data_IF_311050041047
#
_entry.id   IF_311050041047
#
_cell.length_a   1.000
_cell.length_b   1.000
_cell.length_c   1.000
_cell.angle_alpha   90.00
_cell.angle_beta   90.00
_cell.angle_gamma   90.00
#
_symmetry.space_group_name_H-M   'P 1'
#
loop_
_entity.id
_entity.type
_entity.pdbx_description
1 polymer ?
#
# COMPACT_ATOMS: atom_id res chain seq x y z
N UNK A 1 4.71 -18.54 -33.48
CA UNK A 1 4.28 -18.80 -31.76
C UNK A 1 5.20 -18.73 -31.00
N UNK A 2 6.35 -19.46 -30.59
CA UNK A 2 7.37 -19.26 -29.99
C UNK A 2 8.17 -17.86 -29.89
N UNK A 3 8.05 -17.23 -30.91
CA UNK A 3 8.57 -15.62 -30.55
C UNK A 3 7.18 -14.53 -30.10
N UNK A 4 6.69 -14.76 -30.62
CA UNK A 4 5.49 -14.26 -29.65
C UNK A 4 5.52 -14.35 -28.01
N UNK A 5 5.84 -15.57 -27.34
CA UNK A 5 6.04 -16.06 -26.37
C UNK A 5 7.30 -15.49 -25.68
N UNK A 6 7.88 -15.44 -26.34
CA UNK A 6 9.60 -14.79 -25.84
C UNK A 6 9.90 -13.62 -25.93
N UNK A 7 8.50 -12.49 -26.52
CA UNK A 7 8.45 -11.03 -26.61
C UNK A 7 7.86 -10.89 -25.65
N UNK A 8 6.68 -11.60 -25.12
CA UNK A 8 5.76 -11.63 -24.02
C UNK A 8 6.65 -11.66 -22.92
N UNK A 9 7.23 -12.58 -22.52
CA UNK A 9 8.24 -12.96 -21.37
C UNK A 9 9.48 -11.88 -21.39
N UNK A 10 9.94 -11.69 -22.32
CA UNK A 10 10.68 -9.91 -22.43
C UNK A 10 10.16 -8.80 -21.81
N UNK A 11 8.63 -8.56 -22.29
CA UNK A 11 8.41 -7.10 -22.16
C UNK A 11 7.50 -7.51 -20.67
N UNK A 12 7.18 -8.81 -20.30
CA UNK A 12 7.15 -8.92 -18.52
C UNK A 12 8.57 -8.21 -17.75
N UNK A 13 9.89 -9.06 -17.92
CA UNK A 13 10.52 -8.68 -17.66
C UNK A 13 10.80 -7.52 -17.36
N UNK A 14 11.31 -6.77 -18.43
CA UNK A 14 11.41 -5.15 -18.83
C UNK A 14 10.17 -4.60 -17.83
N UNK A 15 8.84 -4.74 -18.14
CA UNK A 15 8.15 -3.93 -17.04
C UNK A 15 8.33 -4.27 -15.58
N UNK A 16 9.05 -5.40 -15.40
CA UNK A 16 9.45 -5.77 -13.82
C UNK A 16 10.51 -4.78 -13.64
N UNK A 17 11.40 -4.68 -14.59
CA UNK A 17 12.58 -3.89 -14.49
C UNK A 17 12.21 -2.81 -14.11
N UNK A 18 11.52 -1.92 -14.81
CA UNK A 18 11.15 -0.75 -14.45
C UNK A 18 10.24 -0.35 -13.49
N UNK A 19 9.22 -1.24 -12.98
CA UNK A 19 8.81 -0.81 -11.70
C UNK A 19 9.83 -1.33 -10.43
N UNK A 20 10.69 -2.08 -10.45
CA UNK A 20 12.07 -2.25 -9.99
C UNK A 20 12.56 -0.71 -9.92
N UNK A 21 12.54 -0.13 -10.16
CA UNK A 21 13.13 2.03 -10.20
C UNK A 21 13.28 1.67 -8.61
N UNK A 22 13.80 1.59 -7.59
CA UNK A 22 13.79 1.85 -6.33
C UNK A 22 13.28 3.48 -6.07
N UNK A 23 12.04 3.28 -5.29
CA UNK A 23 11.12 4.00 -4.63
C UNK A 23 11.86 3.43 -2.96
N UNK A 24 13.07 4.06 -2.75
CA UNK A 24 13.48 3.58 -1.68
C UNK A 24 12.47 4.63 -0.86
N UNK A 25 11.82 4.72 0.05
CA UNK A 25 11.27 5.83 0.93
C UNK A 25 12.36 5.78 1.89
N UNK A 26 13.74 6.79 1.88
CA UNK A 26 14.02 7.49 2.89
C UNK A 26 13.10 7.63 4.28
N UNK A 27 13.06 6.53 5.11
CA UNK A 27 13.06 6.84 6.55
C UNK A 27 14.11 7.58 6.53
N UNK A 28 13.94 8.81 6.55
CA UNK A 28 15.04 10.13 8.06
C UNK A 28 14.46 9.54 9.17
N UNK A 29 15.17 8.09 9.41
CA UNK A 29 15.61 8.34 10.92
C UNK A 29 16.51 9.46 11.38
N UNK A 30 15.81 10.72 11.83
CA UNK A 30 17.05 11.97 12.04
C UNK A 30 17.11 11.16 13.81
N UNK A 31 18.32 10.80 13.27
CA UNK A 31 19.28 10.61 14.27
C UNK A 31 19.41 11.82 15.29
N UNK A 32 18.34 12.45 16.05
CA UNK A 32 18.05 13.65 16.90
C UNK A 32 18.46 13.16 18.77
N UNK A 33 19.22 13.22 18.94
CA UNK A 33 19.58 13.26 20.43
C UNK A 33 17.94 13.75 20.73
N UNK A 34 17.50 13.29 22.04
CA UNK A 34 16.71 13.92 22.62
C UNK A 34 17.30 13.41 24.51
N UNK A 35 18.62 13.89 25.12
CA UNK A 35 18.96 13.81 26.41
C UNK A 35 17.58 14.48 26.98
N UNK A 36 17.18 13.98 28.16
CA UNK A 36 16.90 14.52 29.71
C UNK A 36 15.53 15.52 29.30
N UNK A 37 14.94 14.76 30.63
CA UNK A 37 14.12 15.57 31.48
C UNK A 37 12.52 16.27 31.35
N UNK A 38 11.54 15.14 31.04
CA UNK A 38 10.39 16.42 32.38
C UNK A 38 9.73 14.82 33.03
N UNK A 39 9.87 14.86 34.44
CA UNK A 39 9.25 14.17 35.66
C UNK A 39 7.87 14.16 35.18
N UNK A 40 7.48 12.65 35.37
CA UNK A 40 6.28 12.74 35.89
C UNK A 40 6.27 12.17 37.55
N UNK A 41 6.57 13.21 38.33
CA UNK A 41 6.32 12.50 39.58
C UNK A 41 4.94 11.70 39.91
N UNK A 42 5.20 10.37 40.15
CA UNK A 42 4.52 9.76 40.75
C UNK A 42 4.98 8.40 41.40
N UNK A 43 4.81 7.80 42.54
CA UNK A 43 4.90 7.43 43.91
C UNK A 43 5.76 6.50 43.76
N UNK A 44 7.19 6.91 44.26
CA UNK A 44 7.88 5.61 45.15
C UNK A 44 7.39 4.51 45.62
N UNK A 45 7.00 3.15 45.54
CA UNK A 45 7.79 2.36 45.73
C UNK A 45 7.58 0.92 44.87
N UNK A 46 9.03 0.27 44.13
CA UNK A 46 9.04 -0.89 43.56
C UNK A 46 8.82 -0.49 41.54
N UNK A 47 9.87 -0.06 41.34
CA UNK A 47 10.89 0.02 40.34
C UNK A 47 11.11 -1.48 39.65
N UNK A 48 10.82 -2.00 38.55
CA UNK A 48 11.39 -3.16 38.46
C UNK A 48 12.19 -3.09 37.69
N UNK A 49 13.81 -3.87 38.25
CA UNK A 49 14.84 -3.86 37.08
C UNK A 49 14.80 -4.55 36.69
N UNK A 50 15.29 -4.61 35.26
CA UNK A 50 15.25 -5.54 33.67
C UNK A 50 17.11 -5.88 34.08
N UNK A 51 17.34 -6.91 33.69
CA UNK A 51 18.44 -7.49 33.97
C UNK A 51 18.77 -8.47 32.52
N UNK A 52 19.70 -8.01 31.13
CA UNK A 52 19.76 -8.34 30.53
C UNK A 52 21.13 -9.03 30.34
N UNK A 53 21.28 -10.49 29.71
CA UNK A 53 22.68 -11.42 29.67
C UNK A 53 21.98 -11.90 27.65
N UNK A 54 23.19 -11.85 27.66
CA UNK A 54 23.61 -12.29 26.24
C UNK A 54 24.05 -14.03 26.09
N UNK A 55 24.35 -14.32 27.41
CA UNK A 55 24.82 -15.86 27.67
C UNK A 55 23.78 -16.43 28.84
N UNK A 56 22.93 -17.58 27.85
CA UNK A 56 22.10 -18.26 28.37
C UNK A 56 23.07 -19.88 28.55
N UNK A 57 24.11 -19.84 28.66
CA UNK A 57 24.94 -21.08 29.56
C UNK A 57 24.14 -21.18 30.86
N UNK A 58 24.47 -22.03 31.84
CA UNK A 58 23.92 -22.45 33.05
C UNK A 58 24.96 -21.47 34.07
N UNK A 59 25.81 -21.24 33.43
CA UNK A 59 27.23 -19.60 34.35
C UNK A 59 26.44 -18.32 34.16
N UNK A 60 26.33 -18.10 32.93
CA UNK A 60 25.55 -16.44 32.51
C UNK A 60 24.03 -16.49 33.42
N UNK A 61 23.46 -17.57 33.67
CA UNK A 61 22.12 -17.80 34.31
C UNK A 61 22.41 -17.57 35.30
N UNK A 62 23.76 -18.18 36.05
CA UNK A 62 24.06 -17.81 37.32
C UNK A 62 24.84 -16.49 38.20
N UNK A 63 25.20 -15.80 37.12
CA UNK A 63 25.40 -14.65 37.27
C UNK A 63 24.27 -13.81 37.32
N UNK A 64 22.94 -13.99 36.52
CA UNK A 64 22.06 -13.06 36.52
C UNK A 64 21.46 -13.18 38.22
N UNK A 65 21.57 -14.42 38.89
CA UNK A 65 21.19 -14.90 40.24
C UNK A 65 21.91 -14.13 41.23
N UNK A 66 23.25 -14.17 40.82
CA UNK A 66 24.29 -13.75 41.97
C UNK A 66 23.98 -12.04 41.73
N UNK A 67 23.48 -11.30 40.85
CA UNK A 67 23.46 -9.64 40.69
C UNK A 67 22.58 -9.44 41.31
N UNK A 68 21.28 -10.49 41.15
CA UNK A 68 19.90 -10.01 42.01
C UNK A 68 20.10 -10.21 43.44
N UNK A 69 21.48 -10.80 44.26
CA UNK A 69 21.70 -11.24 45.47
C UNK A 69 20.49 -12.29 45.89
N UNK A 70 20.46 -12.99 45.10
CA UNK A 70 19.40 -14.59 44.99
C UNK A 70 20.15 -15.63 44.81
N UNK A 71 19.77 -16.40 46.22
CA UNK A 71 20.11 -18.05 45.84
C UNK A 71 18.81 -18.90 46.01
N UNK A 72 19.02 -19.30 44.32
CA UNK A 72 18.05 -20.30 44.27
C UNK A 72 17.72 -21.77 44.64
N UNK A 73 17.07 -21.77 45.75
CA UNK A 73 16.87 -22.97 46.35
C UNK A 73 15.35 -23.45 45.90
N UNK A 74 15.11 -25.20 46.04
CA UNK A 74 14.00 -26.00 45.48
C UNK A 74 13.64 -25.93 44.00
N UNK A 75 12.39 -25.72 44.09
CA UNK A 75 12.07 -25.81 42.41
C UNK A 75 11.92 -24.42 42.23
N UNK A 76 12.55 -24.20 40.65
CA UNK A 76 12.26 -22.83 40.19
C UNK A 76 11.66 -23.11 38.59
N UNK A 77 10.82 -21.94 38.90
CA UNK A 77 9.85 -21.88 37.47
C UNK A 77 10.88 -20.47 36.83
N UNK A 78 11.11 -20.89 35.58
CA UNK A 78 11.63 -19.98 34.44
C UNK A 78 10.44 -19.54 33.32
N UNK A 79 10.26 -18.55 33.85
CA UNK A 79 8.99 -17.97 32.91
C UNK A 79 9.54 -17.98 31.63
N UNK A 80 9.40 -17.98 30.41
CA UNK A 80 9.93 -17.65 29.40
C UNK A 80 9.00 -16.88 28.32
N UNK A 81 8.86 -15.49 28.16
CA UNK A 81 8.43 -14.82 26.86
C UNK A 81 9.20 -14.22 26.06
N UNK A 82 8.68 -14.76 25.17
CA UNK A 82 9.18 -15.04 23.64
C UNK A 82 8.10 -14.25 22.64
N UNK A 83 8.27 -12.63 23.28
CA UNK A 83 7.16 -11.84 22.67
C UNK A 83 6.56 -11.20 23.01
N UNK A 84 5.89 -10.15 23.50
CA UNK A 84 4.46 -9.66 23.30
C UNK A 84 3.90 -9.77 22.54
N UNK A 85 2.50 -9.98 22.29
CA UNK A 85 1.47 -9.26 21.03
C UNK A 85 1.85 -7.71 21.10
N UNK A 86 1.98 -7.24 20.28
CA UNK A 86 1.62 -7.71 18.49
C UNK A 86 2.70 -8.81 17.76
N UNK A 87 3.83 -8.99 18.30
CA UNK A 87 4.80 -9.33 17.46
C UNK A 87 5.19 -10.95 17.76
N UNK A 88 4.61 -11.45 16.88
CA UNK A 88 4.87 -13.02 16.96
C UNK A 88 5.93 -12.81 15.84
N UNK A 89 7.00 -13.88 15.57
CA UNK A 89 7.92 -14.37 14.52
C UNK A 89 6.98 -14.45 13.22
N UNK A 90 6.51 -13.80 12.79
CA UNK A 90 6.23 -13.44 11.19
C UNK A 90 7.15 -13.35 10.60
N UNK A 91 7.66 -13.56 9.54
CA UNK A 91 8.73 -13.67 8.58
C UNK A 91 8.53 -12.06 8.75
N UNK A 92 9.98 -11.23 8.40
CA UNK A 92 10.18 -9.93 8.49
C UNK A 92 9.35 -9.60 7.08
N UNK A 93 8.73 -8.77 7.02
CA UNK A 93 7.91 -8.41 5.83
C UNK A 93 8.55 -7.52 5.22
N UNK A 94 10.10 -7.22 5.62
CA UNK A 94 10.65 -6.82 4.60
C UNK A 94 11.68 -7.58 3.90
N UNK A 95 11.42 -8.71 4.34
CA UNK A 95 12.35 -9.92 3.76
C UNK A 95 11.83 -10.52 2.61
N UNK A 96 11.12 -10.78 3.04
CA UNK A 96 9.31 -11.15 1.89
C UNK A 96 8.25 -11.20 1.44
N UNK A 97 8.09 -9.64 1.02
CA UNK A 97 7.38 -8.62 0.79
C UNK A 97 7.47 -8.43 -0.92
N UNK A 98 9.07 -8.41 -1.29
CA UNK A 98 9.26 -8.30 -2.94
C UNK A 98 8.87 -9.69 -3.40
N UNK A 99 9.40 -10.99 -2.80
CA UNK A 99 8.82 -12.05 -3.04
C UNK A 99 6.86 -12.11 -3.11
N UNK A 100 6.02 -12.03 -2.06
CA UNK A 100 4.96 -11.98 -2.18
C UNK A 100 4.41 -11.06 -3.32
N UNK A 101 5.13 -10.02 -3.46
CA UNK A 101 4.54 -9.14 -4.95
C UNK A 101 5.06 -9.35 -6.24
N UNK A 102 6.44 -10.20 -6.44
CA UNK A 102 6.43 -10.24 -7.33
C UNK A 102 5.50 -12.46 -7.36
N UNK A 103 5.22 -12.94 -6.84
CA UNK A 103 4.01 -13.87 -6.85
C UNK A 103 2.85 -12.99 -7.12
N UNK A 104 2.33 -12.36 -6.66
CA UNK A 104 1.14 -12.07 -6.97
C UNK A 104 0.98 -11.28 -7.85
N UNK A 105 1.92 -10.36 -8.30
CA UNK A 105 1.55 -9.56 -9.64
C UNK A 105 1.68 -10.90 -11.07
N UNK A 106 2.36 -11.89 -11.08
CA UNK A 106 2.68 -12.75 -12.15
C UNK A 106 1.83 -13.58 -11.99
N UNK A 107 1.15 -13.89 -10.86
CA UNK A 107 -0.57 -14.99 -10.87
C UNK A 107 -1.82 -13.98 -11.32
N UNK A 108 -1.88 -12.59 -10.58
CA UNK A 108 -2.74 -11.63 -11.43
C UNK A 108 -2.30 -11.61 -13.39
N UNK A 109 -1.32 -11.35 -13.10
CA UNK A 109 -1.19 -10.98 -14.80
C UNK A 109 -1.12 -12.12 -15.68
N UNK A 110 -0.98 -13.29 -15.02
CA UNK A 110 -1.55 -14.78 -15.86
C UNK A 110 -2.71 -14.88 -15.92
N UNK A 111 -3.83 -14.93 -14.46
CA UNK A 111 -4.95 -14.98 -15.12
C UNK A 111 -5.96 -14.29 -15.65
N UNK A 112 -5.05 -12.73 -15.72
CA UNK A 112 -5.91 -11.94 -16.50
C UNK A 112 -5.44 -12.26 -18.04
N UNK A 113 -4.64 -13.02 -18.23
CA UNK A 113 -4.15 -13.22 -19.64
C UNK A 113 -4.16 -14.48 -20.51
N UNK A 114 -5.06 -15.03 -19.11
CA UNK A 114 -5.76 -16.83 -19.31
C UNK A 114 -7.28 -15.98 -19.87
N UNK A 115 -7.84 -15.15 -19.32
CA UNK A 115 -9.63 -14.72 -19.06
C UNK A 115 -9.68 -14.08 -20.18
N UNK A 116 -8.61 -13.20 -20.78
CA UNK A 116 -8.49 -11.95 -21.95
C UNK A 116 -8.66 -13.18 -23.42
N UNK A 117 -7.34 -14.27 -23.15
CA UNK A 117 -7.58 -15.15 -24.12
C UNK A 117 -8.82 -16.19 -24.19
N UNK A 118 -9.12 -16.71 -23.52
CA UNK A 118 -10.65 -17.28 -23.60
C UNK A 118 -11.69 -16.71 -23.68
N UNK A 119 -11.74 -15.20 -23.32
CA UNK A 119 -13.42 -14.93 -23.80
C UNK A 119 -13.17 -14.08 -24.86
N UNK A 120 -11.95 -13.96 -25.58
CA UNK A 120 -11.82 -13.10 -26.81
C UNK A 120 -11.33 -13.48 -27.81
N UNK A 121 -10.74 -14.94 -27.81
CA UNK A 121 -10.73 -15.81 -28.78
C UNK A 121 -11.13 -15.25 -30.25
N UNK A 122 -9.94 -14.80 -31.00
CA UNK A 122 -10.31 -14.47 -32.30
C UNK A 122 -10.27 -13.08 -32.71
N UNK A 123 -10.52 -12.31 -31.59
CA UNK A 123 -11.07 -10.73 -31.76
C UNK A 123 -10.06 -9.96 -30.80
N UNK A 124 -10.22 -8.87 -31.60
CA UNK A 124 -9.29 -7.74 -31.07
C UNK A 124 -9.34 -7.04 -29.94
N UNK A 125 -8.76 -6.96 -29.03
CA UNK A 125 -9.14 -6.45 -27.61
C UNK A 125 -8.72 -5.00 -27.53
N UNK A 126 -7.49 -4.77 -28.01
CA UNK A 126 -7.03 -3.62 -28.10
C UNK A 126 -7.27 -2.27 -29.48
N UNK A 127 -7.92 -1.57 -29.60
CA UNK A 127 -8.06 -0.43 -30.47
C UNK A 127 -7.65 0.68 -30.43
N UNK A 128 -6.47 1.15 -31.12
CA UNK A 128 -5.60 2.00 -31.07
C UNK A 128 -6.02 3.48 -31.86
N UNK A 129 -6.77 2.93 -32.81
CA UNK A 129 -7.64 4.21 -33.73
C UNK A 129 -7.69 5.65 -33.17
N UNK A 130 -8.19 5.21 -32.16
CA UNK A 130 -8.24 7.13 -31.01
C UNK A 130 -7.55 7.59 -30.67
N UNK A 131 -6.35 7.18 -30.95
CA UNK A 131 -5.26 7.74 -30.47
C UNK A 131 -4.27 8.21 -31.57
N UNK A 132 -4.95 9.64 -32.00
CA UNK A 132 -4.15 10.29 -32.75
C UNK A 132 -3.19 11.38 -32.12
N UNK A 133 -1.93 11.63 -32.93
CA UNK A 133 -1.06 12.41 -32.06
C UNK A 133 -1.27 13.96 -31.97
N UNK A 134 -1.12 14.28 -30.86
CA UNK A 134 -1.65 16.00 -31.03
C UNK A 134 -0.60 16.77 -31.59
N UNK A 135 -1.42 17.81 -32.95
CA UNK A 135 -0.72 18.67 -33.23
C UNK A 135 -0.27 19.77 -32.07
N UNK A 136 1.19 19.43 -32.29
CA UNK A 136 2.25 20.74 -31.71
C UNK A 136 1.82 22.14 -32.07
N UNK A 137 0.98 23.00 -31.62
CA UNK A 137 0.79 24.04 -31.78
C UNK A 137 1.85 25.17 -31.57
N UNK A 138 2.94 24.95 -30.49
CA UNK A 138 3.87 26.00 -29.93
C UNK A 138 4.79 26.06 -31.22
N UNK A 139 5.06 27.01 -31.78
CA UNK A 139 5.46 27.59 -33.11
C UNK A 139 6.83 28.84 -32.35
N UNK A 140 6.87 29.17 -31.15
CA UNK A 140 7.52 30.00 -30.68
C UNK A 140 9.05 29.96 -30.97
N UNK A 141 10.18 30.78 -31.37
CA UNK A 141 11.55 30.40 -31.53
C UNK A 141 12.25 30.26 -30.97
N UNK A 142 12.01 30.96 -29.34
CA UNK A 142 13.20 31.17 -28.35
C UNK A 142 12.88 29.59 -27.39
N UNK A 143 13.16 28.63 -26.98
CA UNK A 143 12.73 27.49 -26.17
C UNK A 143 12.41 27.85 -24.52
N UNK A 144 13.29 28.79 -23.78
CA UNK A 144 12.60 29.38 -22.39
C UNK A 144 11.47 29.75 -22.36
N UNK A 145 10.72 30.69 -23.62
CA UNK A 145 9.52 31.67 -23.51
C UNK A 145 8.77 30.49 -23.52
N UNK A 146 8.60 29.64 -24.68
CA UNK A 146 7.91 28.43 -24.56
C UNK A 146 7.89 27.24 -23.50
N UNK A 147 9.15 27.22 -23.13
CA UNK A 147 8.85 26.54 -21.32
C UNK A 147 7.78 27.54 -20.44
N UNK A 148 8.20 28.70 -20.09
CA UNK A 148 7.92 29.73 -19.68
C UNK A 148 6.17 29.36 -19.86
N UNK A 149 5.88 29.88 -21.20
CA UNK A 149 4.27 29.92 -21.54
C UNK A 149 3.70 28.52 -21.43
N UNK A 150 3.98 27.09 -21.28
CA UNK A 150 3.65 26.61 -21.49
C UNK A 150 3.50 25.72 -19.93
N UNK A 151 4.52 26.23 -19.17
CA UNK A 151 4.19 25.90 -17.78
C UNK A 151 3.76 26.71 -16.84
N UNK A 152 3.34 28.11 -17.42
CA UNK A 152 2.04 28.74 -17.03
C UNK A 152 0.70 28.26 -17.25
N UNK A 153 0.67 27.94 -18.59
CA UNK A 153 -1.06 26.84 -19.13
C UNK A 153 -0.50 25.71 -18.23
N UNK A 154 -0.03 25.51 -18.05
CA UNK A 154 -0.34 24.00 -17.33
C UNK A 154 -0.95 24.54 -15.72
N UNK A 155 -0.41 25.62 -15.44
CA UNK A 155 -0.42 26.02 -13.73
C UNK A 155 -2.02 26.54 -14.20
N UNK A 156 -2.42 27.11 -14.92
CA UNK A 156 -3.21 28.04 -14.79
C UNK A 156 -4.33 26.73 -15.40
N UNK A 157 -4.12 25.71 -16.21
CA UNK A 157 -5.02 24.68 -16.61
C UNK A 157 -5.08 23.86 -14.92
N UNK A 158 -3.82 23.31 -14.57
CA UNK A 158 -4.42 22.18 -13.40
C UNK A 158 -4.53 22.83 -11.61
N UNK A 159 -4.06 23.69 -11.87
CA UNK A 159 -3.86 24.85 -10.41
C UNK A 159 -4.93 24.59 -9.47
N UNK A 160 -6.87 24.77 -10.46
CA UNK A 160 -7.87 25.23 -10.38
C UNK A 160 -8.46 23.38 -9.66
N UNK A 161 -8.04 22.63 -10.01
CA UNK A 161 -8.23 21.01 -10.08
C UNK A 161 -7.89 20.39 -8.39
N UNK A 162 -6.35 21.43 -8.59
CA UNK A 162 -5.39 20.79 -7.83
C UNK A 162 -6.07 21.72 -6.40
N UNK A 163 -6.25 22.97 -6.31
CA UNK A 163 -6.75 23.89 -5.33
C UNK A 163 -8.37 22.96 -4.86
N UNK A 164 -9.07 22.76 -5.67
CA UNK A 164 -10.41 21.84 -5.56
C UNK A 164 -10.06 20.51 -4.57
N UNK A 165 -9.21 20.14 -4.96
CA UNK A 165 -8.46 18.67 -4.43
C UNK A 165 -8.29 18.62 -3.13
N UNK A 166 -7.34 19.57 -2.79
CA UNK A 166 -7.24 20.03 -1.45
C UNK A 166 -8.06 20.73 -0.66
N UNK A 167 -8.96 21.68 -1.53
CA UNK A 167 -9.96 21.60 -0.30
C UNK A 167 -10.86 20.38 -0.06
N UNK A 168 -11.02 19.71 -1.03
CA UNK A 168 -11.80 18.50 -0.66
C UNK A 168 -11.72 17.57 0.20
N UNK A 169 -10.28 17.28 0.28
CA UNK A 169 -9.48 16.45 1.18
C UNK A 169 -9.41 17.52 2.86
N UNK A 170 -8.98 18.48 2.51
CA UNK A 170 -9.48 18.72 3.72
C UNK A 170 -10.97 19.06 4.44
N UNK A 171 -12.08 19.66 3.66
CA UNK A 171 -13.05 19.28 4.07
C UNK A 171 -13.45 17.72 4.41
N UNK A 172 -13.10 16.80 3.49
CA UNK A 172 -13.49 15.43 3.57
C UNK A 172 -12.50 15.10 5.02
N UNK A 173 -11.77 15.51 5.87
CA UNK A 173 -10.56 14.93 6.53
C UNK A 173 -11.90 15.40 8.04
N UNK A 174 -12.12 16.95 7.83
CA UNK A 174 -12.57 17.38 8.65
C UNK A 174 -14.33 17.36 8.86
N UNK A 175 -15.29 16.75 8.19
CA UNK A 175 -16.44 16.58 8.04
C UNK A 175 -17.01 14.92 7.89
N UNK A 176 -15.82 13.76 8.11
CA UNK A 176 -16.12 12.80 7.99
C UNK A 176 -15.34 12.32 8.92
N UNK A 177 -16.47 12.20 10.05
CA UNK A 177 -15.46 11.46 11.30
C UNK A 177 -15.14 9.78 11.22
N UNK A 178 -14.42 9.62 11.89
CA UNK A 178 -14.09 8.11 11.40
C UNK A 178 -14.96 7.18 12.34
N UNK A 179 -15.63 7.23 12.78
CA UNK A 179 -16.82 6.48 13.23
C UNK A 179 -17.66 6.17 12.37
N UNK A 180 -18.13 7.23 11.19
CA UNK A 180 -18.91 6.78 9.97
C UNK A 180 -18.46 5.70 9.43
N UNK A 181 -17.13 5.66 9.27
CA UNK A 181 -16.12 4.88 8.24
C UNK A 181 -15.80 3.46 9.14
N UNK A 182 -16.16 3.27 10.31
CA UNK A 182 -15.87 1.90 11.37
C UNK A 182 -17.31 1.41 11.02
N UNK A 183 -18.65 1.87 11.50
CA UNK A 183 -19.63 1.47 10.97
C UNK A 183 -20.09 1.33 9.50
N UNK A 184 -19.52 1.62 8.56
CA UNK A 184 -18.98 1.24 7.02
C UNK A 184 -18.61 0.07 6.74
N UNK A 185 -17.26 0.20 7.10
CA UNK A 185 -16.12 -1.54 7.09
C UNK A 185 -16.52 -2.16 8.13
N UNK A 186 -16.72 -1.94 9.25
CA UNK A 186 -16.62 -3.04 10.39
C UNK A 186 -17.82 -3.76 10.83
N UNK A 187 -18.99 -3.63 10.33
CA UNK A 187 -20.46 -4.19 10.51
C UNK A 187 -20.49 -5.51 9.87
N UNK A 188 -20.09 -5.72 8.53
CA UNK A 188 -19.49 -7.36 7.39
C UNK A 188 -18.41 -7.00 6.99
N UNK A 189 -17.67 -7.72 7.46
CA UNK A 189 -16.01 -7.75 6.67
C UNK A 189 -16.42 -8.13 4.95
N UNK A 190 -17.31 -8.76 4.35
CA UNK A 190 -17.59 -9.09 2.91
C UNK A 190 -17.70 -7.44 2.33
N UNK A 191 -18.52 -7.06 3.45
CA UNK A 191 -19.44 -5.79 2.85
C UNK A 191 -18.23 -4.44 2.87
N UNK A 192 -17.94 -4.25 3.64
CA UNK A 192 -16.81 -3.53 4.11
C UNK A 192 -15.58 -3.09 3.25
N UNK A 193 -14.99 -4.77 2.50
CA UNK A 193 -13.63 -5.26 1.74
C UNK A 193 -14.75 -4.31 0.56
N UNK A 194 -15.97 -4.69 0.03
CA UNK A 194 -16.43 -4.45 -1.16
C UNK A 194 -16.54 -2.40 -1.12
N UNK A 195 -17.47 -1.80 0.05
CA UNK A 195 -16.97 -0.55 -0.23
C UNK A 195 -16.13 -0.06 -0.09
N UNK A 196 -14.94 -0.61 0.68
CA UNK A 196 -13.31 0.22 0.08
C UNK A 196 -12.76 0.04 -0.96
N UNK A 197 -13.38 -0.77 -1.97
CA UNK A 197 -13.19 -1.33 -3.36
C UNK A 197 -13.43 -0.16 -4.08
N UNK A 198 -14.94 0.08 -3.27
CA UNK A 198 -15.71 1.57 -4.63
C UNK A 198 -15.33 2.46 -4.49
N UNK A 199 -14.92 3.03 -2.74
CA UNK A 199 -14.59 3.96 -2.74
C UNK A 199 -13.21 4.33 -3.10
N UNK A 200 -12.31 3.45 -3.39
CA UNK A 200 -11.20 3.80 -3.93
C UNK A 200 -10.93 3.85 -5.37
N UNK A 201 -12.03 3.50 -5.76
CA UNK A 201 -12.14 4.20 -7.16
C UNK A 201 -12.49 5.63 -7.77
N UNK A 202 -13.61 6.47 -6.84
CA UNK A 202 -13.45 7.71 -6.89
C UNK A 202 -12.38 8.59 -6.18
N UNK A 203 -12.10 7.99 -4.89
CA UNK A 203 -11.12 8.94 -3.93
C UNK A 203 -9.52 9.03 -4.74
N UNK A 204 -9.01 7.64 -5.21
CA UNK A 204 -7.89 7.99 -6.42
C UNK A 204 -6.68 8.29 -5.41
N UNK A 205 -6.33 7.53 -4.53
CA UNK A 205 -5.59 7.98 -3.35
C UNK A 205 -3.88 7.80 -3.59
N UNK A 206 -2.97 8.60 -3.84
CA UNK A 206 -2.18 8.50 -4.38
C UNK A 206 -0.99 7.63 -2.81
N UNK A 207 -0.01 6.48 -3.12
CA UNK A 207 0.71 5.84 -2.05
C UNK A 207 0.60 6.75 -0.55
N UNK A 208 1.48 8.26 -0.78
CA UNK A 208 1.91 8.50 -0.22
C UNK A 208 1.13 9.38 0.63
N UNK A 209 -0.45 9.55 0.21
CA UNK A 209 -0.96 10.51 1.33
C UNK A 209 -2.30 9.07 2.13
N UNK A 210 -2.14 8.01 1.39
CA UNK A 210 -3.01 7.04 1.42
C UNK A 210 -2.40 5.90 2.37
N UNK A 211 -0.69 5.60 3.27
CA UNK A 211 -0.55 5.26 4.30
C UNK A 211 -1.46 5.59 5.21
N UNK A 212 -0.79 7.06 5.96
CA UNK A 212 -1.17 7.49 7.12
C UNK A 212 -2.81 7.54 7.45
N UNK A 213 -3.72 7.54 6.37
CA UNK A 213 -5.04 7.49 6.43
C UNK A 213 -5.76 5.91 6.76
N UNK A 214 -4.64 5.24 5.48
CA UNK A 214 -5.25 3.82 5.97
C UNK A 214 -4.76 3.11 7.78
N UNK A 215 -3.54 3.70 8.14
CA UNK A 215 -3.13 3.57 9.59
C UNK A 215 -4.49 4.43 10.44
N UNK A 216 -5.02 5.59 10.21
CA UNK A 216 -5.60 5.55 11.68
C UNK A 216 -6.91 4.68 11.44
N UNK A 217 -7.84 4.55 10.04
CA UNK A 217 -8.61 3.89 9.67
C UNK A 217 -8.64 2.61 10.47
N UNK A 218 -7.37 1.43 10.33
CA UNK A 218 -7.06 0.66 10.96
C UNK A 218 -7.09 0.81 12.66
N UNK A 219 -6.31 1.10 13.13
CA UNK A 219 -6.95 1.72 14.47
C UNK A 219 -8.22 2.12 14.94
N UNK A 220 -8.70 2.78 14.52
CA UNK A 220 -10.57 3.15 14.06
C UNK A 220 -11.07 1.53 14.07
N UNK A 221 -10.96 0.93 13.81
CA UNK A 221 -11.31 -0.75 14.02
C UNK A 221 -11.48 -1.08 11.67
N UNK A 222 -11.11 -0.39 11.05
CA UNK A 222 -11.24 -1.25 9.62
C UNK A 222 -10.21 -2.42 9.65
N UNK A 223 -11.10 -3.52 8.72
CA UNK A 223 -10.59 -4.86 8.84
C UNK A 223 -8.76 -4.87 7.54
N UNK A 224 -8.54 -5.55 7.59
CA UNK A 224 -6.64 -5.81 7.09
C UNK A 224 -7.18 -5.59 5.35
N UNK A 225 -8.11 -6.93 5.27
CA UNK A 225 -8.80 -6.93 3.92
C UNK A 225 -9.10 -5.54 3.03
N UNK A 226 -10.03 -4.72 3.98
CA UNK A 226 -10.55 -3.93 2.98
C UNK A 226 -9.65 -2.61 2.72
N UNK A 227 -8.41 -2.34 3.78
CA UNK A 227 -7.46 -1.88 3.62
C UNK A 227 -6.59 -2.06 2.51
N UNK A 228 -6.07 -3.53 2.29
CA UNK A 228 -5.52 -4.50 1.04
C UNK A 228 -6.71 -3.79 -0.41
N UNK A 229 -8.13 -3.74 -0.15
CA UNK A 229 -8.48 -3.50 -1.01
C UNK A 229 -9.03 -2.09 -1.74
N UNK A 230 -8.86 -1.01 -0.75
CA UNK A 230 -8.72 0.17 -0.89
C UNK A 230 -7.11 0.14 -1.87
N UNK A 231 -6.33 -0.50 -1.21
CA UNK A 231 -5.21 -0.25 -2.28
C UNK A 231 -4.84 -0.89 -3.10
N UNK A 232 -5.25 -1.88 -3.56
CA UNK A 232 -5.48 -2.26 -4.83
C UNK A 232 -5.87 -1.26 -5.96
N UNK A 233 -7.28 -0.82 -5.40
CA UNK A 233 -8.26 -0.39 -6.67
C UNK A 233 -7.65 1.51 -6.37
N UNK A 234 -7.19 1.87 -5.71
CA UNK A 234 -6.38 3.07 -6.24
C UNK A 234 -5.63 3.54 -7.43
N UNK A 235 -4.66 2.60 -7.04
CA UNK A 235 -3.65 2.52 -8.41
C UNK A 235 -4.74 2.41 -9.53
N UNK A 236 -4.94 1.33 -9.49
CA UNK A 236 -6.01 0.54 -10.62
C UNK A 236 -6.69 1.67 -11.39
N UNK A 237 -7.37 2.57 -10.84
CA UNK A 237 -8.26 3.47 -11.16
C UNK A 237 -7.73 4.93 -11.44
N UNK A 238 -6.93 5.04 -11.61
CA UNK A 238 -5.64 6.59 -11.98
C UNK A 238 -7.31 7.04 -13.37
N UNK A 239 -7.33 8.27 -12.83
CA UNK A 239 -8.24 8.85 -14.15
C UNK A 239 -7.91 8.96 -15.65
N UNK A 240 -6.54 9.51 -15.71
CA UNK A 240 -5.71 9.45 -16.36
C UNK A 240 -5.41 8.35 -17.36
N UNK A 241 -5.12 7.48 -16.47
CA UNK A 241 -4.88 5.94 -17.00
C UNK A 241 -6.71 5.18 -17.37
N UNK A 242 -7.95 5.38 -16.97
CA UNK A 242 -8.41 5.00 -17.35
C UNK A 242 -9.03 5.59 -18.37
N UNK A 243 -9.12 7.10 -18.78
CA UNK A 243 -8.72 7.79 -19.84
C UNK A 243 -8.57 7.10 -21.21
N UNK A 244 -7.23 6.97 -20.97
CA UNK A 244 -6.24 6.30 -21.98
C UNK A 244 -6.69 5.07 -22.18
N UNK A 245 -7.00 3.98 -21.36
CA UNK A 245 -7.48 2.86 -21.50
C UNK A 245 -9.09 2.29 -21.85
N UNK A 246 -9.80 3.35 -21.91
CA UNK A 246 -11.27 3.88 -22.26
C UNK A 246 -10.95 3.99 -23.68
N UNK A 247 -10.25 4.49 -24.29
CA UNK A 247 -9.47 4.75 -25.85
C UNK A 247 -10.08 3.79 -26.48
N UNK A 248 -8.46 3.26 -25.61
CA UNK A 248 -7.61 2.10 -26.59
C UNK A 248 -8.74 0.92 -26.38
N UNK A 249 -9.65 0.58 -25.51
CA UNK A 249 -10.23 -0.70 -25.04
C UNK A 249 -11.59 -0.59 -25.57
N UNK A 250 -12.50 0.83 -25.83
CA UNK A 250 -13.57 0.77 -26.08
C UNK A 250 -14.21 0.75 -24.85
N UNK A 251 -15.77 1.03 -24.58
CA UNK A 251 -16.66 1.18 -23.37
C UNK A 251 -16.21 -0.25 -22.99
N UNK A 252 -17.29 -1.22 -24.23
CA UNK A 252 -17.45 -2.31 -23.66
C UNK A 252 -16.36 -3.44 -23.01
N UNK A 253 -14.96 -3.06 -23.32
CA UNK A 253 -13.96 -3.59 -22.68
C UNK A 253 -13.32 -3.13 -21.56
N UNK A 254 -13.08 -1.72 -21.27
CA UNK A 254 -13.11 -0.96 -20.02
C UNK A 254 -14.55 -1.12 -19.08
N UNK A 255 -15.64 -1.30 -19.35
CA UNK A 255 -16.72 -2.11 -17.97
C UNK A 255 -15.90 -3.05 -17.49
N UNK A 256 -15.59 -4.13 -18.63
CA UNK A 256 -14.73 -5.92 -18.24
C UNK A 256 -13.82 -5.27 -17.65
N UNK A 257 -13.03 -4.23 -17.71
CA UNK A 257 -11.41 -4.29 -16.73
C UNK A 257 -11.85 -3.31 -15.53
N UNK A 258 -12.46 -2.57 -15.76
CA UNK A 258 -13.49 -2.07 -14.05
C UNK A 258 -14.25 -3.19 -13.47
N UNK A 259 -14.88 -4.16 -13.83
CA UNK A 259 -15.38 -5.10 -13.46
C UNK A 259 -14.72 -6.40 -12.57
N UNK A 260 -13.48 -6.33 -13.47
CA UNK A 260 -12.20 -7.35 -13.15
C UNK A 260 -11.55 -6.55 -11.96
N UNK A 261 -11.19 -5.35 -12.09
CA UNK A 261 -10.26 -4.98 -10.57
C UNK A 261 -11.23 -5.18 -9.67
N UNK A 262 -12.28 -4.67 -9.28
CA UNK A 262 -13.22 -4.71 -8.11
C UNK A 262 -13.34 -6.22 -7.85
N UNK A 263 -13.88 -7.10 -8.74
CA UNK A 263 -13.98 -8.32 -8.40
C UNK A 263 -12.38 -8.85 -7.63
N UNK A 264 -11.16 -8.72 -8.40
CA UNK A 264 -9.85 -8.79 -7.93
C UNK A 264 -9.93 -8.42 -6.77
N UNK A 265 -9.81 -7.09 -6.33
CA UNK A 265 -9.77 -6.48 -5.38
C UNK A 265 -10.69 -6.66 -4.61
N UNK A 266 -11.80 -7.15 -4.03
CA UNK A 266 -12.82 -7.70 -3.12
C UNK A 266 -12.13 -9.30 -2.83
N UNK A 267 -12.35 -10.33 -3.85
CA UNK A 267 -11.59 -11.64 -3.64
C UNK A 267 -10.17 -11.68 -2.62
N UNK A 268 -8.77 -10.36 -3.30
CA UNK A 268 -7.99 -10.27 -2.25
C UNK A 268 -8.52 -9.80 -1.02
N UNK A 269 -9.10 -8.89 -0.96
CA UNK A 269 -9.56 -8.44 0.25
C UNK A 269 -10.39 -9.78 1.43
N UNK A 270 -11.26 -10.21 1.02
CA UNK A 270 -11.48 -11.53 1.67
C UNK A 270 -10.60 -11.96 2.18
N UNK A 271 -10.16 -12.50 1.12
CA UNK A 271 -8.69 -13.46 1.25
C UNK A 271 -8.02 -13.16 2.45
N UNK A 272 -7.48 -11.77 2.34
CA UNK A 272 -6.72 -11.51 3.48
C UNK A 272 -7.78 -11.40 4.89
N UNK A 273 -8.57 -10.95 5.21
CA UNK A 273 -9.16 -10.95 6.32
C UNK A 273 -9.67 -12.33 6.65
N UNK A 274 -9.34 -13.48 5.79
CA UNK A 274 -9.58 -14.94 6.09
C UNK A 274 -8.04 -15.33 6.44
N UNK A 275 -6.77 -14.91 6.40
CA UNK A 275 -6.04 -15.29 7.14
C UNK A 275 -4.76 -14.24 8.00
N UNK A 276 -5.73 -13.44 8.26
CA UNK A 276 -5.11 -12.24 9.03
C UNK A 276 -6.41 -12.18 10.09
#
# INVERSE_FOLDING_TARGET
>A
MKRFLTMLLAWSLIFTLAACKRETPAVSQTTGDVQTSHAVEAGTENASVVYMTTDISAAGLMAVYQALDWTPTGKIAVKLSTGEPPASNFLRPELVGELIRLASALFCGVIAGLCVRWFFKGRTFFHFDGLAAPVNRDTDPNPLWRFLKNLGRNILATGPYFLLGILLSALFQRYVPSRLMTDLFGGNEALGVLMAATIGVPLYACGGGTIPLLQQWLYDGMSMGSAAAFMLTGPSTKITNLGALKIVLGLKHFCLYLAYVMLFSLATGILVNLFV
#
